data_IF_466238888401
#
_entry.id   IF_466238888401
#
_cell.length_a   1.000
_cell.length_b   1.000
_cell.length_c   1.000
_cell.angle_alpha   90.00
_cell.angle_beta   90.00
_cell.angle_gamma   90.00
#
_symmetry.space_group_name_H-M   'P 1'
#
loop_
_entity.id
_entity.type
_entity.pdbx_description
1 polymer ?
#
# COMPACT_ATOMS: atom_id res chain seq x y z
N UNK A 1 11.57 8.83 -5.59
CA UNK A 1 9.79 9.12 -5.38
C UNK A 1 10.20 10.44 -5.07
N UNK A 2 8.57 10.72 -5.79
CA UNK A 2 8.96 12.90 -4.94
C UNK A 2 8.44 12.88 -3.61
N UNK A 3 8.76 14.06 -2.65
CA UNK A 3 8.45 13.97 -1.96
C UNK A 3 7.14 14.44 -1.07
N UNK A 4 6.11 15.07 -1.89
CA UNK A 4 4.83 14.85 -1.44
C UNK A 4 4.45 13.92 -1.37
N UNK A 5 4.35 12.76 -2.52
CA UNK A 5 4.16 11.09 -2.62
C UNK A 5 4.72 10.77 -1.57
N UNK A 6 5.76 11.12 -0.90
CA UNK A 6 6.32 10.19 0.39
C UNK A 6 5.58 10.82 1.64
N UNK A 7 5.70 12.47 1.61
CA UNK A 7 4.79 13.18 2.53
C UNK A 7 3.00 12.49 2.50
N UNK A 8 2.56 11.99 1.85
CA UNK A 8 1.04 11.94 2.12
C UNK A 8 1.30 10.39 2.10
N UNK A 9 2.20 9.53 1.63
CA UNK A 9 2.10 7.77 2.77
C UNK A 9 2.25 7.89 3.83
N UNK A 10 3.28 9.01 4.37
CA UNK A 10 3.79 8.84 5.72
C UNK A 10 1.94 9.87 6.20
N UNK A 11 1.50 10.54 6.02
CA UNK A 11 0.54 11.51 6.62
C UNK A 11 -0.87 10.46 6.88
N UNK A 12 -0.44 9.41 6.30
CA UNK A 12 -2.08 8.23 6.21
C UNK A 12 -1.62 6.94 6.86
N UNK A 13 -2.24 6.26 6.90
CA UNK A 13 -2.01 5.12 7.41
C UNK A 13 -3.14 3.87 7.13
N UNK A 14 -4.06 4.21 6.65
CA UNK A 14 -5.05 2.86 6.27
C UNK A 14 -5.34 3.26 4.11
N UNK A 15 -4.76 1.48 4.02
CA UNK A 15 -5.13 1.45 2.59
C UNK A 15 -6.13 0.73 1.96
N UNK A 16 -6.88 1.13 0.98
CA UNK A 16 -7.69 -0.27 0.37
C UNK A 16 -6.52 -0.99 -0.84
N UNK A 17 -6.72 -2.27 -1.23
CA UNK A 17 -5.80 -3.24 -1.79
C UNK A 17 -7.14 -3.64 -2.62
N UNK A 18 -6.80 -3.21 -4.01
CA UNK A 18 -7.46 -4.55 -5.02
C UNK A 18 -6.68 -5.56 -5.56
N UNK A 19 -7.13 -6.92 -5.65
CA UNK A 19 -6.50 -7.95 -6.72
C UNK A 19 -7.58 -8.44 -7.38
N UNK A 20 -7.22 -9.70 -7.54
CA UNK A 20 -7.48 -10.31 -8.84
C UNK A 20 -8.52 -11.85 -7.98
N UNK A 21 -9.84 -11.61 -8.10
CA UNK A 21 -10.45 -12.81 -7.86
C UNK A 21 -10.62 -14.08 -9.13
N UNK A 22 -11.38 -14.74 -9.19
CA UNK A 22 -12.09 -15.30 -10.28
C UNK A 22 -13.54 -15.19 -10.64
N UNK A 23 -13.89 -14.24 -10.01
CA UNK A 23 -15.29 -13.74 -10.49
C UNK A 23 -14.97 -12.07 -10.98
N UNK A 24 -14.19 -11.83 -11.10
CA UNK A 24 -13.63 -10.44 -11.14
C UNK A 24 -12.58 -9.67 -10.25
N UNK A 25 -12.74 -8.58 -9.32
CA UNK A 25 -11.35 -8.10 -8.60
C UNK A 25 -12.26 -7.87 -6.83
N UNK A 26 -11.63 -7.96 -6.23
CA UNK A 26 -11.90 -8.54 -4.98
C UNK A 26 -11.01 -7.30 -4.31
N UNK A 27 -11.63 -6.83 -3.20
CA UNK A 27 -10.99 -5.32 -2.11
C UNK A 27 -10.94 -5.48 -0.14
N UNK A 28 -10.35 -5.11 0.01
CA UNK A 28 -9.74 -5.45 1.25
C UNK A 28 -9.11 -3.88 1.55
N UNK A 29 -8.46 -3.81 3.08
CA UNK A 29 -8.61 -2.50 3.88
C UNK A 29 -7.22 -3.10 4.36
N UNK A 30 -6.27 -2.17 4.78
CA UNK A 30 -5.15 -2.87 5.89
C UNK A 30 -4.65 -1.28 6.23
N UNK A 31 -3.83 -1.29 7.57
CA UNK A 31 -3.41 -0.35 7.96
C UNK A 31 -2.01 -0.50 7.46
N UNK A 32 -1.15 0.57 7.55
CA UNK A 32 0.52 0.18 6.62
C UNK A 32 1.57 1.07 7.05
N UNK A 33 2.49 0.24 7.42
CA UNK A 33 4.30 1.45 7.67
C UNK A 33 4.41 1.51 6.36
N UNK A 34 5.35 2.48 5.80
CA UNK A 34 6.52 2.37 4.84
C UNK A 34 7.47 2.73 4.76
N UNK A 35 8.43 1.37 4.43
CA UNK A 35 9.86 1.30 3.96
C UNK A 35 9.58 2.18 2.77
N UNK A 36 10.81 3.44 3.00
CA UNK A 36 10.63 4.28 2.00
C UNK A 36 12.13 3.47 1.21
N UNK A 37 12.56 3.11 1.68
CA UNK A 37 14.39 1.98 1.00
C UNK A 37 14.19 1.90 0.23
N UNK A 38 12.98 0.95 0.20
CA UNK A 38 12.17 -0.07 -1.13
C UNK A 38 10.78 0.27 -1.03
N UNK A 39 10.78 1.34 -1.37
CA UNK A 39 9.12 1.30 -1.79
C UNK A 39 8.21 0.68 -1.73
N UNK A 40 8.02 0.11 -0.58
CA UNK A 40 6.90 -0.64 0.32
C UNK A 40 6.13 -0.06 1.01
N UNK A 41 4.83 -0.31 1.05
CA UNK A 41 3.94 -0.69 1.74
C UNK A 41 3.51 -2.02 2.67
N UNK A 42 3.99 -1.75 3.90
CA UNK A 42 4.09 -3.25 4.77
C UNK A 42 2.49 -3.51 5.89
N UNK A 43 2.13 -4.53 5.61
CA UNK A 43 0.71 -4.86 6.19
C UNK A 43 0.68 -6.07 7.11
N UNK A 44 -0.18 -6.14 7.97
CA UNK A 44 -0.37 -7.26 8.94
C UNK A 44 -1.35 -8.39 8.20
N UNK A 45 -1.28 -8.79 8.46
CA UNK A 45 -3.05 -10.06 7.59
C UNK A 45 -2.85 -11.02 8.40
N UNK A 46 -3.94 -11.94 8.49
CA UNK A 46 -4.02 -13.48 8.38
C UNK A 46 -3.41 -14.17 7.25
N UNK A 47 -2.43 -15.11 7.47
CA UNK A 47 -2.48 -15.76 5.94
C UNK A 47 -3.41 -16.88 5.51
N UNK A 48 -4.47 -16.61 6.56
CA UNK A 48 -5.72 -17.72 6.08
C UNK A 48 -7.20 -16.42 5.44
N UNK A 49 -6.79 -14.84 5.27
CA UNK A 49 -7.66 -14.31 5.46
C UNK A 49 -7.59 -14.26 3.08
N UNK A 50 -8.57 -14.13 3.11
CA UNK A 50 -9.21 -13.93 1.20
C UNK A 50 -7.84 -13.13 0.67
N UNK A 51 -7.85 -12.02 0.89
CA UNK A 51 -7.12 -10.85 -0.06
C UNK A 51 -5.87 -11.30 0.21
N UNK A 52 -5.65 -12.44 1.06
CA UNK A 52 -3.59 -12.91 1.38
C UNK A 52 -3.73 -13.82 0.59
N UNK A 53 -4.61 -14.68 0.67
CA UNK A 53 -4.65 -16.03 -0.90
C UNK A 53 -4.33 -15.39 -2.01
N UNK A 54 -5.45 -14.47 -2.83
CA UNK A 54 -5.73 -13.96 -3.57
C UNK A 54 -4.29 -13.55 -4.40
N UNK A 55 -3.66 -12.13 -3.74
CA UNK A 55 -2.64 -11.79 -3.63
C UNK A 55 -1.42 -12.29 -4.15
N UNK A 56 -1.74 -13.37 -2.69
CA UNK A 56 0.00 -14.97 -3.25
C UNK A 56 -0.27 -15.25 -4.41
N UNK A 57 -1.22 -15.60 -4.84
CA UNK A 57 -1.71 -16.55 -6.20
C UNK A 57 -1.73 -15.80 -7.48
N UNK A 58 -2.22 -14.22 -7.05
CA UNK A 58 -1.55 -13.35 -8.69
C UNK A 58 -0.95 -11.81 -7.81
N UNK A 59 0.33 -11.70 -7.84
CA UNK A 59 0.73 -10.72 -7.06
C UNK A 59 0.72 -9.67 -6.93
N UNK A 60 0.28 -9.09 -8.53
CA UNK A 60 0.13 -7.64 -9.24
C UNK A 60 -1.06 -7.47 -8.63
N UNK A 61 -1.28 -6.03 -7.62
CA UNK A 61 -2.12 -5.88 -6.90
C UNK A 61 -2.11 -4.43 -7.23
N UNK A 62 -3.60 -3.48 -6.96
CA UNK A 62 -3.38 -1.60 -7.28
C UNK A 62 -3.63 -1.41 -5.28
N UNK A 63 -3.76 -0.51 -5.50
CA UNK A 63 -3.78 0.62 -3.71
C UNK A 63 -4.14 1.45 -4.24
N UNK A 64 -5.08 2.10 -3.35
CA UNK A 64 -6.00 3.25 -3.02
C UNK A 64 -5.83 3.80 -1.68
N UNK A 65 -4.89 5.27 -1.35
CA UNK A 65 -5.20 5.69 -0.41
C UNK A 65 -5.26 6.97 -0.29
N UNK A 66 -6.36 7.42 0.13
CA UNK A 66 -7.15 8.52 -0.20
C UNK A 66 -7.76 9.10 1.56
N UNK A 67 -7.53 10.47 1.32
CA UNK A 67 -8.19 11.12 2.27
C UNK A 67 -8.71 12.56 2.02
N UNK A 68 -10.00 11.85 3.01
CA UNK A 68 -11.41 12.92 2.88
C UNK A 68 -10.97 14.20 3.66
N UNK A 69 -11.16 14.94 2.65
CA UNK A 69 -11.60 16.24 3.29
C UNK A 69 -12.36 17.04 2.73
N UNK A 70 -12.89 18.67 2.94
CA UNK A 70 -13.81 18.99 2.44
C UNK A 70 -14.08 19.29 0.70
N UNK A 71 -14.89 18.65 -0.26
CA UNK A 71 -15.04 18.58 -1.82
C UNK A 71 -14.94 20.50 -1.81
N UNK A 72 -13.76 20.55 -2.84
CA UNK A 72 -13.03 19.97 -3.79
C UNK A 72 -11.69 19.58 -3.40
N UNK A 73 -11.50 19.40 -1.79
CA UNK A 73 -9.80 19.43 -1.60
C UNK A 73 -9.15 18.21 -1.01
N UNK A 74 -10.17 17.41 -1.88
CA UNK A 74 -9.43 16.15 -1.92
C UNK A 74 -8.21 15.29 -2.69
N UNK A 75 -7.43 14.74 -1.67
CA UNK A 75 -6.27 14.19 -2.01
C UNK A 75 -6.23 12.82 -2.30
N UNK A 76 -5.50 11.77 -3.04
CA UNK A 76 -5.31 10.97 -3.63
C UNK A 76 -4.68 10.16 -4.26
N UNK A 77 -3.66 8.98 -3.25
CA UNK A 77 -2.70 8.51 -4.38
C UNK A 77 -3.22 7.09 -5.10
N UNK A 78 -3.27 6.54 -5.96
CA UNK A 78 -3.58 5.58 -6.76
C UNK A 78 -2.17 5.03 -7.09
N UNK A 79 -1.91 3.63 -6.58
CA UNK A 79 -0.62 2.57 -6.80
C UNK A 79 -0.90 1.39 -7.10
N UNK A 80 0.37 1.15 -8.18
CA UNK A 80 0.52 -0.42 -8.54
C UNK A 80 1.23 -1.10 -7.89
N UNK A 81 1.18 -1.97 -7.61
CA UNK A 81 2.13 -2.54 -6.28
C UNK A 81 2.62 -4.41 -6.85
N UNK A 82 3.36 -4.94 -6.34
CA UNK A 82 3.89 -6.27 -6.51
C UNK A 82 3.53 -6.87 -4.82
N UNK A 83 2.64 -7.94 -4.30
CA UNK A 83 2.78 -8.56 -3.23
C UNK A 83 3.38 -9.60 -3.25
N UNK A 84 4.32 -9.28 -1.95
CA UNK A 84 5.43 -10.46 -1.49
C UNK A 84 5.31 -10.93 -0.03
N UNK A 85 6.29 -11.51 0.49
CA UNK A 85 6.23 -11.26 1.85
C UNK A 85 7.29 -10.38 2.44
N UNK A 86 7.21 -9.91 3.46
CA UNK A 86 7.76 -8.94 4.41
C UNK A 86 9.34 -9.97 4.82
N UNK A 87 10.35 -9.12 4.94
CA UNK A 87 11.58 -9.45 5.36
C UNK A 87 11.63 -8.82 6.54
N UNK A 88 12.72 -9.48 7.87
CA UNK A 88 12.90 -8.59 9.06
C UNK A 88 12.58 -7.73 9.12
N UNK A 89 13.24 -6.80 7.94
CA UNK A 89 13.40 -5.23 8.45
C UNK A 89 12.14 -4.44 8.43
N UNK A 90 11.74 -5.36 7.50
CA UNK A 90 9.83 -4.24 7.06
C UNK A 90 8.97 -5.12 8.20
N UNK A 91 9.38 -6.32 8.77
CA UNK A 91 8.85 -6.37 10.15
C UNK A 91 9.04 -5.20 11.42
N UNK A 92 9.89 -4.89 11.60
CA UNK A 92 10.52 -3.98 12.22
C UNK A 92 10.01 -2.24 12.52
N UNK A 93 9.81 -2.35 11.27
CA UNK A 93 9.30 -0.80 10.17
C UNK A 93 7.54 -0.78 10.77
N UNK A 94 7.22 -2.01 11.06
CA UNK A 94 5.66 -1.97 11.11
C UNK A 94 5.44 -1.83 12.53
N UNK A 95 6.64 -2.48 13.04
CA UNK A 95 5.95 -2.82 14.71
C UNK A 95 6.30 -1.44 15.04
N UNK A 96 7.85 -0.74 14.65
CA UNK A 96 7.69 1.15 15.30
C UNK A 96 6.70 2.12 15.08
N UNK A 97 5.67 1.65 14.06
CA UNK A 97 4.39 2.23 13.81
C UNK A 97 3.31 1.63 14.25
N UNK A 98 3.19 0.27 14.85
CA UNK A 98 1.76 -0.11 15.46
C UNK A 98 2.58 -1.39 16.25
N UNK A 99 2.82 -0.43 17.46
CA UNK A 99 3.27 -1.73 18.35
C UNK A 99 2.93 -2.77 19.35
N UNK A 100 1.27 -2.68 18.70
CA UNK A 100 -0.12 -3.29 19.41
C UNK A 100 0.05 -5.14 18.37
N UNK A 101 0.39 -4.90 16.88
CA UNK A 101 0.73 -5.72 15.97
C UNK A 101 1.63 -6.90 17.04
N UNK A 102 2.62 -6.68 18.42
CA UNK A 102 3.32 -7.86 18.40
C UNK A 102 2.31 -8.99 19.61
N UNK A 103 1.52 -8.34 19.90
CA UNK A 103 -0.01 -9.55 20.19
C UNK A 103 -0.24 -10.16 19.35
N UNK A 104 -0.61 -9.79 17.88
CA UNK A 104 -1.63 -10.09 16.99
C UNK A 104 -1.05 -11.85 16.69
N UNK A 105 -1.42 -12.28 15.83
CA UNK A 105 -1.65 -13.53 15.14
C UNK A 105 -1.04 -13.38 13.65
N UNK A 106 -0.46 -12.47 13.25
CA UNK A 106 -0.51 -11.78 11.90
C UNK A 106 0.60 -12.59 10.63
N UNK A 107 0.54 -12.87 10.28
CA UNK A 107 2.67 -12.59 9.40
C UNK A 107 1.91 -10.77 8.59
N UNK A 108 3.33 -11.06 8.06
CA UNK A 108 3.68 -9.61 7.42
C UNK A 108 4.25 -9.94 5.81
N UNK A 109 3.23 -8.77 4.97
CA UNK A 109 3.31 -8.71 3.70
C UNK A 109 4.12 -6.94 3.30
N UNK A 110 4.79 -7.27 2.20
CA UNK A 110 5.23 -6.04 1.25
C UNK A 110 4.83 -5.60 0.20
N UNK A 111 4.14 -4.64 -0.08
CA UNK A 111 3.22 -4.37 -1.51
C UNK A 111 4.50 -3.43 -2.13
N UNK A 112 5.29 -3.73 -2.74
CA UNK A 112 6.49 -3.38 -3.18
C UNK A 112 6.09 -2.21 -4.75
N UNK A 113 6.10 -0.80 -4.41
CA UNK A 113 5.34 -0.39 -5.57
C UNK A 113 6.17 0.34 -6.75
N UNK A 114 5.63 0.03 -8.02
CA UNK A 114 5.81 0.28 -9.50
C UNK A 114 5.50 1.38 -10.02
N UNK A 115 4.23 1.84 -9.29
CA UNK A 115 3.89 2.84 -10.17
C UNK A 115 3.00 3.68 -8.97
N UNK A 116 2.70 4.90 -8.77
CA UNK A 116 1.95 5.59 -8.11
C UNK A 116 1.26 7.08 -8.70
N UNK A 117 -0.28 7.13 -8.62
CA UNK A 117 -0.25 8.60 -9.20
C UNK A 117 -0.72 9.28 -7.72
N UNK A 118 -0.11 10.81 -7.55
CA UNK A 118 -0.55 11.83 -6.38
C UNK A 118 -1.79 12.35 -7.64
N UNK A 119 -2.90 12.70 -6.71
CA UNK A 119 -3.78 13.89 -7.29
C UNK A 119 -4.19 14.08 -6.20
N UNK A 120 -4.08 16.16 -6.33
CA UNK A 120 -4.11 16.96 -5.21
C UNK A 120 -5.05 18.01 -6.20
N UNK A 121 -6.34 18.08 -5.84
CA UNK A 121 -7.56 18.81 -6.38
C UNK A 121 -7.18 20.08 -5.99
N UNK A 122 -6.84 20.40 -4.89
CA UNK A 122 -6.80 21.79 -4.24
C UNK A 122 -5.77 22.67 -5.24
N UNK A 123 -4.60 21.95 -5.66
CA UNK A 123 -3.55 22.49 -6.59
C UNK A 123 -3.59 22.28 -7.90
N UNK A 124 -4.58 21.50 -8.44
CA UNK A 124 -5.05 21.22 -9.74
C UNK A 124 -3.69 19.88 -9.92
N UNK A 125 -2.78 19.34 -9.13
CA UNK A 125 -1.51 18.90 -9.11
C UNK A 125 -1.89 17.16 -9.45
N UNK A 126 -0.99 16.21 -10.68
CA UNK A 126 -1.06 15.31 -10.75
C UNK A 126 0.86 15.06 -10.56
N UNK A 127 0.93 14.08 -9.70
CA UNK A 127 2.61 13.84 -9.57
C UNK A 127 2.16 12.41 -9.90
N UNK A 128 3.43 11.85 -10.59
CA UNK A 128 3.52 10.66 -10.77
C UNK A 128 5.04 9.89 -10.46
N UNK A 129 5.18 8.85 -9.86
CA UNK A 129 6.00 7.67 -9.96
C UNK A 129 5.97 6.47 -10.47
N UNK A 130 7.18 5.78 -11.59
CA UNK A 130 7.13 4.88 -12.06
C UNK A 130 8.60 4.02 -11.74
N UNK A 131 8.65 2.82 -11.60
CA UNK A 131 9.76 2.36 -11.57
C UNK A 131 10.08 1.23 -12.66
N UNK A 132 10.60 1.69 -13.59
CA UNK A 132 10.66 0.79 -14.93
C UNK A 132 11.56 -0.62 -14.86
N UNK A 133 12.47 -0.72 -13.54
CA UNK A 133 12.90 -2.30 -13.57
C UNK A 133 12.16 -3.29 -12.76
N UNK A 134 11.61 -3.18 -12.62
CA UNK A 134 10.44 -3.99 -11.79
C UNK A 134 9.64 -4.87 -12.93
N UNK A 135 10.06 -6.23 -12.67
CA UNK A 135 9.37 -6.76 -14.16
C UNK A 135 8.15 -7.56 -13.62
N UNK A 136 6.72 -7.33 -13.62
CA UNK A 136 5.81 -7.84 -13.41
C UNK A 136 5.29 -9.27 -14.48
#
# INVERSE_FOLDING_TARGET
MNDKIIEFINNNRLLSLAMQDNDGVYIANAFYAFDILNKALIIASSPNSKHVRLATKAPNIAINIAKDNKVPLLKGLQIKAIFEKANEKQKKIYFAKFAFARLMNAEFYALRIYFAKFTNNILGQKIYFENKNIII
#
